data_IF_732308356167
#
_entry.id   IF_732308356167
#
_cell.length_a   1.000
_cell.length_b   1.000
_cell.length_c   1.000
_cell.angle_alpha   90.00
_cell.angle_beta   90.00
_cell.angle_gamma   90.00
#
_symmetry.space_group_name_H-M   'P 1'
#
loop_
_entity.id
_entity.type
_entity.pdbx_description
1 polymer ?
#
# COMPACT_ATOMS: atom_id res chain seq x y z
N UNK A 1 -3.39 -72.18 3.47
CA UNK A 1 -4.37 -71.22 3.21
C UNK A 1 -4.47 -70.23 4.48
N UNK A 2 -3.74 -68.93 4.07
CA UNK A 2 -4.58 -67.73 4.39
C UNK A 2 -3.69 -66.21 3.83
N UNK A 3 -4.25 -65.37 2.39
CA UNK A 3 -4.06 -64.95 2.11
C UNK A 3 -4.29 -63.59 2.90
N UNK A 4 -3.15 -62.73 2.75
CA UNK A 4 -3.08 -61.41 3.29
C UNK A 4 -3.20 -60.36 2.55
N UNK A 5 -3.64 -59.66 1.65
CA UNK A 5 -3.47 -58.73 0.46
C UNK A 5 -3.86 -57.66 1.28
N UNK A 6 -2.09 -56.87 0.96
CA UNK A 6 -2.39 -54.98 1.38
C UNK A 6 -2.67 -54.26 0.50
N UNK A 7 -3.92 -53.84 0.61
CA UNK A 7 -4.50 -52.53 -0.24
C UNK A 7 -3.88 -51.83 0.25
N UNK A 8 -3.18 -50.80 -1.50
CA UNK A 8 -2.40 -49.81 -1.35
C UNK A 8 -3.71 -48.94 -1.09
N UNK A 9 -3.61 -47.84 -0.46
CA UNK A 9 -4.68 -46.79 -0.26
C UNK A 9 -3.46 -45.29 -1.20
N UNK A 10 -3.64 -44.80 -2.61
CA UNK A 10 -3.65 -44.33 -3.16
C UNK A 10 -4.27 -42.42 -2.36
N UNK A 11 -3.78 -42.14 -1.91
CA UNK A 11 -3.77 -41.04 -1.26
C UNK A 11 -3.67 -39.52 -2.16
N UNK A 12 -5.00 -39.37 -3.13
CA UNK A 12 -5.32 -38.13 -4.08
C UNK A 12 -5.53 -37.03 -3.23
N UNK A 13 -4.28 -36.34 -3.55
CA UNK A 13 -4.44 -34.88 -2.95
C UNK A 13 -5.07 -34.07 -4.01
N UNK A 14 -6.45 -33.74 -3.59
CA UNK A 14 -7.35 -32.40 -3.59
C UNK A 14 -6.64 -31.07 -3.54
N UNK A 15 -6.19 -30.76 -4.11
CA UNK A 15 -6.05 -29.51 -3.79
C UNK A 15 -7.32 -28.61 -4.22
N UNK A 16 -7.88 -28.28 -3.39
CA UNK A 16 -9.02 -27.00 -4.46
C UNK A 16 -8.27 -26.29 -4.61
N UNK A 17 -8.74 -25.84 -5.72
CA UNK A 17 -8.51 -24.67 -7.08
C UNK A 17 -9.81 -23.89 -6.26
N UNK A 18 -8.84 -22.73 -5.52
CA UNK A 18 -9.56 -21.43 -5.38
C UNK A 18 -10.20 -20.81 -6.80
N UNK A 19 -11.19 -21.45 -6.76
CA UNK A 19 -12.21 -20.52 -7.91
C UNK A 19 -11.77 -19.24 -8.11
N UNK A 20 -12.27 -18.55 -9.49
CA UNK A 20 -11.80 -16.94 -9.19
C UNK A 20 -13.33 -16.90 -8.99
N UNK A 21 -14.28 -15.83 -8.15
CA UNK A 21 -15.25 -15.94 -8.21
C UNK A 21 -15.87 -15.31 -9.96
N UNK A 22 -17.39 -15.51 -9.41
CA UNK A 22 -17.82 -15.44 -10.98
C UNK A 22 -17.74 -13.56 -10.97
N UNK A 23 -18.23 -13.26 -12.92
CA UNK A 23 -18.14 -11.69 -12.79
C UNK A 23 -19.54 -11.32 -12.60
N UNK A 24 -19.06 -10.55 -11.69
CA UNK A 24 -20.27 -9.16 -10.93
C UNK A 24 -20.29 -9.92 -9.55
N UNK A 25 -19.74 -10.30 -8.74
CA UNK A 25 -19.64 -10.74 -7.53
C UNK A 25 -18.89 -9.41 -6.85
N UNK A 26 -20.28 -8.32 -6.34
CA UNK A 26 -19.53 -7.07 -5.76
C UNK A 26 -19.37 -7.84 -4.16
N UNK A 27 -17.83 -8.03 -4.25
CA UNK A 27 -17.48 -8.49 -2.62
C UNK A 27 -18.39 -7.56 -1.67
N UNK A 28 -18.82 -8.05 -1.05
CA UNK A 28 -19.52 -6.90 0.26
C UNK A 28 -18.39 -6.69 1.26
N UNK A 29 -18.02 -5.47 0.69
CA UNK A 29 -17.08 -5.16 1.89
C UNK A 29 -17.51 -4.98 2.90
N UNK A 30 -17.33 -5.21 4.25
CA UNK A 30 -18.22 -5.09 5.37
C UNK A 30 -17.30 -3.99 5.89
N UNK A 31 -17.98 -2.52 6.12
CA UNK A 31 -17.21 -1.47 7.24
C UNK A 31 -16.91 -1.85 8.26
N UNK A 32 -15.57 -1.19 9.40
CA UNK A 32 -15.18 -1.76 10.38
C UNK A 32 -16.42 -1.47 11.32
N UNK A 33 -17.07 -2.31 11.98
CA UNK A 33 -18.10 -2.44 13.11
C UNK A 33 -18.14 -1.38 14.10
N UNK A 34 -16.59 -1.48 14.18
CA UNK A 34 -16.27 -0.01 15.32
C UNK A 34 -15.62 0.60 15.70
N UNK A 35 -15.08 1.49 16.69
CA UNK A 35 -14.35 2.35 16.38
C UNK A 35 -13.03 1.62 17.03
N UNK A 36 -12.83 0.23 17.66
CA UNK A 36 -12.26 -0.77 17.66
C UNK A 36 -10.93 -1.37 16.50
N UNK A 37 -12.18 -1.44 15.53
CA UNK A 37 -11.68 -2.01 14.18
C UNK A 37 -11.16 -1.17 13.22
N UNK A 38 -11.43 -0.12 13.75
CA UNK A 38 -10.50 1.39 12.97
C UNK A 38 -9.23 1.75 13.67
N UNK A 39 -9.13 1.17 14.98
CA UNK A 39 -7.76 1.26 15.45
C UNK A 39 -6.98 0.22 15.11
N UNK A 40 -7.12 -0.92 14.93
CA UNK A 40 -6.65 -1.96 14.59
C UNK A 40 -6.19 -1.63 13.23
N UNK A 41 -6.98 -1.70 12.21
CA UNK A 41 -6.63 -1.67 11.07
C UNK A 41 -5.75 -0.19 10.79
N UNK A 42 -6.13 1.08 11.49
CA UNK A 42 -4.76 2.25 12.05
C UNK A 42 -3.30 1.38 12.31
N UNK A 43 -3.18 0.39 13.35
CA UNK A 43 -2.23 0.06 13.57
C UNK A 43 -1.11 -1.04 12.70
N UNK A 44 -2.47 -1.81 11.84
CA UNK A 44 -1.92 -2.80 10.64
C UNK A 44 -1.39 -2.16 9.35
N UNK A 45 -1.86 -1.11 9.58
CA UNK A 45 -1.25 0.32 8.68
C UNK A 45 0.02 0.62 8.85
N UNK A 46 -0.02 1.22 9.91
CA UNK A 46 1.63 1.01 10.27
C UNK A 46 2.58 0.56 10.54
N UNK A 47 2.15 -1.09 11.16
CA UNK A 47 3.23 -2.07 10.96
C UNK A 47 3.30 -2.55 9.34
N UNK A 48 2.60 -2.14 8.34
CA UNK A 48 2.62 -2.76 6.84
C UNK A 48 3.50 -1.37 6.41
N UNK A 49 3.87 -0.49 6.59
CA UNK A 49 4.92 0.59 6.74
C UNK A 49 6.16 0.55 7.04
N UNK A 50 6.24 -0.06 7.86
CA UNK A 50 7.47 -0.62 8.52
C UNK A 50 8.38 -1.40 7.83
N UNK A 51 7.18 -2.08 7.47
CA UNK A 51 8.05 -3.79 6.90
C UNK A 51 8.29 -2.98 4.90
N UNK A 52 7.09 -2.10 4.86
CA UNK A 52 7.29 -1.69 3.58
C UNK A 52 8.96 -1.20 3.38
N UNK A 53 9.51 -0.11 4.17
CA UNK A 53 10.89 0.99 4.00
C UNK A 53 11.69 -0.16 4.52
N UNK A 54 11.24 -1.19 5.46
CA UNK A 54 12.96 -2.58 5.95
C UNK A 54 13.02 -2.94 4.45
N UNK A 55 12.14 -3.33 3.84
CA UNK A 55 11.73 -3.96 2.42
C UNK A 55 13.04 -3.42 1.32
N UNK A 56 12.02 -1.86 1.44
CA UNK A 56 13.27 -0.79 0.56
C UNK A 56 15.28 -0.41 0.67
N UNK A 57 14.82 -0.64 2.21
CA UNK A 57 16.30 -0.26 2.79
C UNK A 57 17.28 -1.89 2.38
N UNK A 58 16.46 -2.83 2.38
CA UNK A 58 17.13 -4.24 1.98
C UNK A 58 17.21 -4.12 0.26
N UNK A 59 16.18 -3.90 -0.34
CA UNK A 59 16.47 -4.02 -1.78
C UNK A 59 17.53 -2.54 -2.37
N UNK A 60 17.57 -1.16 -1.34
CA UNK A 60 18.38 -0.42 -2.43
C UNK A 60 20.48 -0.95 -2.11
N UNK A 61 20.75 -1.60 -1.13
CA UNK A 61 22.22 -2.28 -1.03
C UNK A 61 22.79 -1.16 -1.00
N UNK A 62 22.47 -0.65 0.22
CA UNK A 62 23.10 0.79 0.94
C UNK A 62 24.26 0.64 1.09
N UNK A 63 25.73 1.81 0.86
CA UNK A 63 26.84 1.68 0.90
C UNK A 63 27.04 2.42 2.70
N UNK A 64 28.00 2.32 3.19
CA UNK A 64 27.93 2.40 4.60
C UNK A 64 27.95 3.87 4.81
N UNK A 65 27.82 4.62 4.11
CA UNK A 65 27.70 6.13 3.55
C UNK A 65 26.39 6.60 3.56
N UNK A 66 25.48 6.11 2.89
CA UNK A 66 24.12 5.78 2.55
C UNK A 66 23.01 5.84 3.51
N UNK A 67 23.92 4.61 4.33
CA UNK A 67 23.03 3.91 5.27
C UNK A 67 22.83 4.94 6.78
N UNK A 68 23.41 5.74 7.22
CA UNK A 68 22.87 6.67 7.87
C UNK A 68 22.03 7.44 7.53
N UNK A 69 22.13 8.01 6.78
CA UNK A 69 20.60 8.81 5.59
C UNK A 69 19.76 8.18 5.50
N UNK A 70 19.37 7.04 5.36
CA UNK A 70 18.84 5.51 5.06
C UNK A 70 18.01 5.83 6.58
N UNK A 71 18.90 5.51 7.67
CA UNK A 71 17.95 5.48 8.97
C UNK A 71 17.80 6.81 9.69
N UNK A 72 18.03 7.73 8.93
CA UNK A 72 17.07 9.30 9.47
C UNK A 72 16.45 9.51 8.45
N UNK A 73 16.35 9.39 7.36
CA UNK A 73 14.91 9.48 6.65
C UNK A 73 13.77 8.82 6.95
N UNK A 74 14.10 7.02 7.18
CA UNK A 74 13.01 6.15 7.90
C UNK A 74 12.74 6.47 9.27
N UNK A 75 13.35 6.98 10.31
CA UNK A 75 13.46 7.65 11.60
C UNK A 75 12.07 8.66 11.56
N UNK A 76 12.57 9.77 10.10
CA UNK A 76 11.80 11.08 10.26
C UNK A 76 9.88 10.73 9.60
N UNK A 77 10.32 9.71 8.84
CA UNK A 77 9.19 8.89 7.67
C UNK A 77 8.54 8.41 8.94
N UNK A 78 8.56 7.34 9.74
CA UNK A 78 8.24 6.66 10.71
C UNK A 78 7.44 7.88 11.87
N UNK A 79 8.23 8.68 12.34
CA UNK A 79 7.91 9.21 13.85
C UNK A 79 6.60 10.42 13.04
N UNK A 80 6.89 10.73 12.05
CA UNK A 80 6.01 11.27 11.05
C UNK A 80 4.59 10.96 11.09
N UNK A 81 4.73 9.85 10.59
CA UNK A 81 3.35 8.47 10.18
C UNK A 81 2.77 8.23 11.56
N UNK A 82 3.80 8.15 12.65
CA UNK A 82 2.87 7.76 13.74
C UNK A 82 2.33 9.05 14.15
N UNK A 83 2.80 10.38 14.21
CA UNK A 83 1.94 11.23 14.60
C UNK A 83 0.76 12.01 13.76
N UNK A 84 0.32 10.97 12.77
CA UNK A 84 -0.76 11.52 12.00
C UNK A 84 -2.69 10.62 13.03
N UNK A 85 -3.36 10.92 12.90
CA UNK A 85 -4.51 10.89 13.70
C UNK A 85 -4.77 9.02 13.61
N UNK A 86 -4.88 8.52 14.58
CA UNK A 86 -4.96 6.74 14.32
C UNK A 86 -6.39 6.39 15.39
N UNK A 87 -7.20 5.94 14.79
CA UNK A 87 -7.93 5.70 13.29
C UNK A 87 -7.92 7.37 12.70
N UNK A 88 -7.69 7.85 11.27
CA UNK A 88 -8.04 8.85 11.22
C UNK A 88 -9.68 9.57 11.04
N UNK A 89 -9.51 11.08 11.08
CA UNK A 89 -10.91 11.84 11.31
C UNK A 89 -12.14 11.12 10.61
N UNK A 90 -13.16 11.15 10.82
CA UNK A 90 -14.26 11.16 10.00
C UNK A 90 -14.63 11.83 8.68
N UNK A 91 -14.56 10.93 7.68
CA UNK A 91 -14.51 11.68 6.50
C UNK A 91 -15.53 11.21 5.70
N UNK A 92 -16.68 9.69 5.75
CA UNK A 92 -17.36 9.13 5.01
C UNK A 92 -18.82 10.00 5.20
N UNK A 93 -19.72 9.35 4.38
CA UNK A 93 -21.14 10.29 4.38
C UNK A 93 -22.02 10.48 5.38
N UNK A 94 -21.72 9.44 6.79
CA UNK A 94 -22.30 9.69 8.10
C UNK A 94 -21.93 10.66 8.90
N UNK A 95 -21.04 11.54 8.32
CA UNK A 95 -20.68 12.31 9.22
C UNK A 95 -21.01 13.91 8.30
N UNK A 96 -21.38 14.78 9.24
CA UNK A 96 -22.43 15.99 8.71
C UNK A 96 -21.45 16.61 7.49
N UNK A 97 -21.71 17.24 6.38
CA UNK A 97 -21.28 18.09 5.39
C UNK A 97 -19.92 19.59 5.81
N UNK A 98 -20.17 19.82 6.81
CA UNK A 98 -19.37 20.98 7.42
C UNK A 98 -18.13 20.35 8.28
N UNK A 99 -18.54 19.22 9.46
CA UNK A 99 -17.63 18.90 9.85
C UNK A 99 -16.71 17.68 9.25
N UNK A 100 -17.26 17.10 8.21
CA UNK A 100 -16.15 16.25 6.80
C UNK A 100 -15.13 17.60 6.67
N UNK A 101 -15.83 18.73 5.87
CA UNK A 101 -14.78 19.88 5.30
C UNK A 101 -13.81 20.33 6.40
N UNK A 102 -13.95 20.32 7.93
CA UNK A 102 -13.24 20.78 8.74
C UNK A 102 -11.74 19.62 8.47
N UNK A 103 -12.44 18.40 8.70
CA UNK A 103 -11.78 16.92 8.92
C UNK A 103 -11.03 16.86 7.90
N UNK A 104 -11.13 16.93 6.39
CA UNK A 104 -10.57 16.65 5.22
C UNK A 104 -9.30 18.18 5.44
N UNK A 105 -9.95 19.37 6.09
CA UNK A 105 -8.79 20.28 5.91
C UNK A 105 -7.09 20.11 7.23
N UNK A 106 -7.98 19.41 8.16
CA UNK A 106 -7.18 19.00 9.13
C UNK A 106 -6.13 17.78 8.58
N UNK A 107 -6.84 16.85 8.34
CA UNK A 107 -5.71 15.59 7.79
C UNK A 107 -4.62 16.27 6.37
N UNK A 108 -5.29 16.87 5.42
CA UNK A 108 -4.47 17.54 4.70
C UNK A 108 -3.49 18.93 5.50
N UNK A 109 -3.57 19.18 6.50
CA UNK A 109 -2.67 20.25 6.63
C UNK A 109 -1.78 19.52 7.57
N UNK A 110 -2.06 18.18 8.30
CA UNK A 110 -1.19 17.06 9.12
C UNK A 110 -0.27 16.15 8.41
N UNK A 111 -1.06 16.38 6.68
CA UNK A 111 -0.19 15.19 5.83
C UNK A 111 0.97 16.48 5.30
N UNK A 112 0.86 17.44 5.02
CA UNK A 112 1.74 18.51 4.46
C UNK A 112 2.73 18.92 5.62
N UNK A 113 2.16 18.99 6.95
CA UNK A 113 3.39 18.99 8.03
C UNK A 113 4.19 18.25 8.10
N UNK A 114 3.99 16.54 8.29
CA UNK A 114 4.34 15.42 7.89
C UNK A 114 5.76 15.89 6.51
N UNK A 115 5.25 15.89 5.68
CA UNK A 115 5.69 16.09 4.27
C UNK A 115 7.06 17.01 4.44
N UNK A 116 6.54 18.34 4.75
CA UNK A 116 7.35 19.21 5.16
C UNK A 116 8.82 19.26 6.44
N UNK A 117 8.36 18.24 7.29
CA UNK A 117 9.21 17.47 8.11
C UNK A 117 10.34 16.38 7.81
N UNK A 118 9.41 15.54 6.71
CA UNK A 118 10.50 14.49 5.88
C UNK A 118 11.03 15.24 5.31
N UNK A 119 10.70 16.05 4.41
CA UNK A 119 11.75 16.00 3.06
C UNK A 119 13.03 16.71 3.15
N UNK A 120 13.56 17.34 4.21
CA UNK A 120 15.25 17.29 4.48
C UNK A 120 16.04 15.77 4.78
N UNK A 121 15.32 14.95 5.35
CA UNK A 121 16.35 13.88 5.31
C UNK A 121 15.91 13.16 3.72
N UNK A 122 14.60 12.67 3.31
CA UNK A 122 14.77 11.97 2.05
C UNK A 122 15.70 12.66 1.08
N UNK A 123 15.78 14.14 1.02
CA UNK A 123 16.51 14.84 -0.22
C UNK A 123 17.80 14.18 0.12
N UNK A 124 18.18 14.65 1.31
CA UNK A 124 20.07 13.90 1.54
C UNK A 124 20.00 12.62 1.55
N UNK A 125 19.29 11.60 1.75
CA UNK A 125 18.65 10.05 0.93
C UNK A 125 19.02 9.87 -0.61
N UNK A 126 18.41 10.78 -1.22
CA UNK A 126 17.81 10.25 -2.47
C UNK A 126 19.25 11.14 -3.22
N UNK A 127 19.72 12.53 -2.54
CA UNK A 127 20.76 12.82 -3.35
C UNK A 127 22.23 12.18 -3.30
N UNK A 128 22.38 11.44 -2.71
CA UNK A 128 23.55 10.01 -2.04
C UNK A 128 23.03 8.96 -3.14
N UNK A 129 22.03 8.73 -3.43
CA UNK A 129 21.64 8.05 -4.11
C UNK A 129 22.31 7.42 -5.25
N UNK A 130 22.27 5.93 -6.22
CA UNK A 130 22.94 6.37 -7.62
C UNK A 130 21.70 6.20 -8.25
N UNK A 131 21.90 6.17 -9.59
CA UNK A 131 20.34 6.17 -10.90
C UNK A 131 19.99 4.59 -10.49
N UNK A 132 20.34 3.98 -10.60
CA UNK A 132 19.95 2.31 -9.93
C UNK A 132 19.03 2.40 -8.64
N UNK A 133 19.68 2.63 -7.68
CA UNK A 133 19.04 3.07 -6.27
C UNK A 133 17.97 4.18 -6.50
N UNK A 134 17.90 4.86 -7.02
CA UNK A 134 16.93 5.59 -7.27
C UNK A 134 15.50 4.97 -8.22
N UNK A 135 16.08 4.46 -8.85
CA UNK A 135 15.09 3.88 -10.02
C UNK A 135 14.20 3.36 -8.47
N UNK A 136 14.79 2.22 -8.08
CA UNK A 136 14.13 1.16 -6.60
C UNK A 136 13.76 2.25 -5.48
N UNK A 137 13.69 3.41 -5.19
CA UNK A 137 13.43 4.14 -4.59
C UNK A 137 11.94 4.84 -4.62
N UNK A 138 12.43 5.51 -6.02
CA UNK A 138 11.07 5.81 -6.82
C UNK A 138 10.18 4.70 -7.31
N UNK A 139 10.34 3.45 -7.10
CA UNK A 139 9.43 2.55 -7.47
C UNK A 139 8.94 2.03 -8.83
N UNK A 140 8.20 1.16 -9.21
CA UNK A 140 7.36 1.58 -10.58
C UNK A 140 6.30 2.51 -10.68
N UNK A 141 6.73 3.02 -11.78
CA UNK A 141 5.99 4.64 -12.37
C UNK A 141 4.70 3.76 -12.61
N UNK A 142 3.73 4.41 -11.78
CA UNK A 142 2.42 3.84 -12.29
C UNK A 142 2.05 4.16 -13.85
N UNK A 143 1.83 3.16 -14.09
CA UNK A 143 1.44 3.71 -16.42
C UNK A 143 0.32 4.55 -15.63
N UNK A 144 -0.14 5.83 -16.65
CA UNK A 144 -1.24 6.06 -16.72
C UNK A 144 -2.13 5.64 -17.87
N UNK A 145 -3.42 4.96 -17.17
CA UNK A 145 -3.84 4.04 -17.92
C UNK A 145 -4.80 5.39 -19.16
N UNK A 146 -4.53 5.15 -20.61
CA UNK A 146 -4.87 6.43 -20.79
C UNK A 146 -6.63 5.80 -20.83
N UNK A 147 -7.44 6.95 -20.96
CA UNK A 147 -9.03 6.79 -20.41
C UNK A 147 -9.56 5.92 -22.03
N UNK A 148 -10.33 5.29 -21.70
CA UNK A 148 -10.91 4.17 -22.47
C UNK A 148 -10.89 5.08 -23.44
N UNK A 149 -10.55 4.78 -24.61
CA UNK A 149 -11.09 5.57 -25.75
C UNK A 149 -12.70 5.59 -26.18
N UNK A 150 -13.43 6.74 -26.54
CA UNK A 150 -14.69 7.19 -26.44
C UNK A 150 -15.57 6.15 -27.14
N UNK A 151 -16.20 5.20 -27.48
CA UNK A 151 -17.15 3.98 -28.39
C UNK A 151 -17.45 5.12 -29.34
N UNK A 152 -17.03 5.09 -30.31
CA UNK A 152 -17.32 5.56 -31.61
C UNK A 152 -15.88 6.60 -32.23
N UNK A 153 -14.54 6.43 -31.68
CA UNK A 153 -13.44 7.41 -32.34
C UNK A 153 -12.53 6.03 -33.61
N UNK A 154 -13.41 5.94 -34.87
CA UNK A 154 -12.75 5.38 -35.63
C UNK A 154 -12.03 6.37 -36.10
N UNK A 155 -10.94 6.16 -36.69
CA UNK A 155 -10.01 6.94 -37.69
C UNK A 155 -11.16 7.12 -38.95
N UNK A 156 -10.99 8.26 -39.64
CA UNK A 156 -11.81 8.74 -40.80
C UNK A 156 -11.08 8.52 -42.13
N UNK A 157 -11.77 7.30 -42.82
CA UNK A 157 -11.00 7.10 -44.10
C UNK A 157 -10.48 8.04 -44.70
N UNK A 158 -9.31 8.75 -45.06
CA UNK A 158 -8.72 9.24 -45.73
C UNK A 158 -9.00 8.90 -47.43
N UNK A 159 -8.90 10.83 -48.10
CA UNK A 159 -9.39 10.26 -49.26
C UNK A 159 -8.06 10.23 -50.38
#
# INVERSE_FOLDING_TARGET
MRSRLAAALFFVCLVPALADPAPGTIMKVTPPATSQDLQRMCHAHFEMEVASVGRLGSGLQLTAAQKPLFDAWRKAHLDELHRLPCPPLPMGLDTPAPQRMENEAQMAEATTNALRAELPAVRALYESLTAEQRAIFDGPRRAIVPPPAAPGSQPAPHP
#
